data_IF_266367425042
#
_entry.id   IF_266367425042
#
_cell.length_a   1.000
_cell.length_b   1.000
_cell.length_c   1.000
_cell.angle_alpha   90.00
_cell.angle_beta   90.00
_cell.angle_gamma   90.00
#
_symmetry.space_group_name_H-M   'P 1'
#
loop_
_entity.id
_entity.type
_entity.pdbx_description
1 polymer ?
#
# COMPACT_ATOMS: atom_id res chain seq x y z
N UNK A 1 -7.54 19.61 -25.30
CA UNK A 1 -7.59 18.04 -24.55
C UNK A 1 -6.17 17.41 -23.63
N UNK A 2 -6.10 17.67 -22.37
CA UNK A 2 -5.12 17.12 -21.65
C UNK A 2 -5.13 15.61 -21.88
N UNK A 3 -4.01 15.34 -22.80
CA UNK A 3 -3.48 13.92 -23.24
C UNK A 3 -3.38 13.28 -21.57
N UNK A 4 -4.52 12.17 -21.21
CA UNK A 4 -3.94 11.83 -19.93
C UNK A 4 -3.01 10.39 -20.58
N UNK A 5 -1.54 9.89 -19.88
CA UNK A 5 -1.67 9.17 -20.55
C UNK A 5 -1.85 8.36 -19.77
N UNK A 6 -1.79 6.67 -20.16
CA UNK A 6 -2.15 5.44 -19.15
C UNK A 6 -1.16 4.88 -18.61
N UNK A 7 -1.68 5.19 -17.35
CA UNK A 7 -0.36 4.21 -16.29
C UNK A 7 -0.83 2.81 -16.06
N UNK A 8 0.05 2.01 -16.86
CA UNK A 8 0.96 0.65 -16.32
C UNK A 8 0.69 0.15 -15.37
N UNK A 9 0.20 -0.54 -14.86
CA UNK A 9 0.73 -1.63 -13.68
C UNK A 9 0.90 -2.76 -13.77
N UNK A 10 2.11 -3.40 -13.67
CA UNK A 10 2.24 -4.52 -13.49
C UNK A 10 2.67 -5.41 -12.32
N UNK A 11 1.71 -6.51 -11.66
CA UNK A 11 2.01 -6.92 -10.48
C UNK A 11 2.45 -8.67 -11.08
N UNK A 12 3.70 -9.02 -10.31
CA UNK A 12 4.04 -10.48 -10.57
C UNK A 12 3.83 -10.91 -9.17
N UNK A 13 3.39 -12.31 -8.86
CA UNK A 13 2.97 -13.37 -7.82
C UNK A 13 4.76 -13.70 -7.70
N UNK A 14 5.28 -13.17 -6.58
CA UNK A 14 6.27 -14.12 -6.61
C UNK A 14 6.94 -14.88 -5.34
N UNK A 15 5.24 -15.44 -4.78
CA UNK A 15 5.49 -16.22 -3.76
C UNK A 15 6.02 -17.66 -4.02
N UNK A 16 7.53 -17.68 -3.28
CA UNK A 16 8.00 -19.09 -3.17
C UNK A 16 7.41 -20.38 -3.42
N UNK A 17 5.94 -20.19 -2.45
CA UNK A 17 5.02 -21.44 -2.34
C UNK A 17 3.83 -22.00 -3.05
N UNK A 18 4.22 -21.14 -4.27
CA UNK A 18 3.20 -20.64 -4.82
C UNK A 18 3.61 -21.56 -6.96
N UNK A 19 3.15 -22.52 -6.83
CA UNK A 19 3.50 -22.62 -8.50
C UNK A 19 3.21 -21.72 -9.21
N UNK A 20 3.50 -22.09 -10.69
CA UNK A 20 2.55 -21.62 -11.59
C UNK A 20 1.44 -21.48 -11.83
N UNK A 21 0.33 -22.30 -11.44
CA UNK A 21 -1.03 -22.50 -11.74
C UNK A 21 -1.55 -21.97 -10.25
N UNK A 22 -1.18 -21.76 -9.09
CA UNK A 22 -1.07 -20.69 -8.30
C UNK A 22 -1.26 -19.68 -8.29
N UNK A 23 -0.09 -19.26 -8.99
CA UNK A 23 0.19 -17.93 -9.13
C UNK A 23 -1.02 -17.09 -10.22
N UNK A 24 -1.02 -17.96 -10.94
CA UNK A 24 -2.05 -17.89 -12.36
C UNK A 24 -3.67 -17.72 -11.85
N UNK A 25 -3.84 -18.85 -10.55
CA UNK A 25 -4.76 -18.66 -9.75
C UNK A 25 -5.00 -17.29 -9.03
N UNK A 26 -3.95 -16.39 -8.76
CA UNK A 26 -3.91 -15.25 -8.01
C UNK A 26 -4.46 -14.27 -9.19
N UNK A 27 -3.68 -14.09 -10.32
CA UNK A 27 -4.21 -13.59 -11.26
C UNK A 27 -5.76 -13.55 -11.83
N UNK A 28 -6.31 -14.44 -11.73
CA UNK A 28 -7.54 -14.20 -12.24
C UNK A 28 -8.34 -14.25 -10.52
N UNK A 29 -8.11 -14.07 -9.69
CA UNK A 29 -8.59 -13.72 -8.48
C UNK A 29 -8.68 -12.39 -8.69
N UNK A 30 -7.27 -11.67 -8.69
CA UNK A 30 -7.20 -10.52 -8.54
C UNK A 30 -7.95 -9.45 -10.05
N UNK A 31 -7.38 -10.59 -11.32
CA UNK A 31 -8.09 -9.77 -12.41
C UNK A 31 -10.18 -9.79 -12.24
N UNK A 32 -10.37 -10.70 -11.68
CA UNK A 32 -12.35 -10.49 -11.74
C UNK A 32 -12.42 -9.46 -10.52
N UNK A 33 -11.28 -9.37 -9.45
CA UNK A 33 -11.82 -7.94 -8.45
C UNK A 33 -11.41 -6.71 -9.21
N UNK A 34 -10.67 -6.40 -9.82
CA UNK A 34 -9.95 -5.50 -10.32
C UNK A 34 -11.08 -4.57 -11.99
N UNK A 35 -11.92 -5.76 -12.57
CA UNK A 35 -13.30 -5.95 -13.45
C UNK A 35 -13.70 -4.92 -12.67
N UNK A 36 -14.07 -4.78 -11.35
CA UNK A 36 -15.25 -4.19 -11.12
C UNK A 36 -14.73 -2.85 -10.91
N UNK A 37 -13.52 -2.48 -10.91
CA UNK A 37 -13.01 -1.02 -10.66
C UNK A 37 -12.89 -0.14 -12.34
N UNK A 38 -13.19 0.68 -12.49
CA UNK A 38 -12.77 2.04 -13.26
C UNK A 38 -11.75 2.09 -13.61
N UNK A 39 -10.94 0.76 -14.44
CA UNK A 39 -9.95 0.36 -15.53
C UNK A 39 -9.74 0.56 -16.72
N UNK A 40 -9.03 0.96 -17.46
CA UNK A 40 -9.05 0.71 -19.11
C UNK A 40 -9.05 -0.60 -19.28
N UNK A 41 -7.71 -1.34 -18.84
CA UNK A 41 -7.68 -2.54 -19.50
C UNK A 41 -7.23 -3.27 -18.07
N UNK A 42 -7.28 -4.65 -17.62
CA UNK A 42 -6.55 -5.50 -17.23
C UNK A 42 -6.57 -7.26 -17.91
N UNK A 43 -5.37 -7.12 -18.15
CA UNK A 43 -5.30 -8.99 -18.36
C UNK A 43 -3.76 -9.67 -18.01
N UNK A 44 -3.32 -11.08 -18.21
CA UNK A 44 -1.93 -11.99 -18.20
C UNK A 44 -1.04 -11.18 -19.06
N UNK A 45 -0.07 -11.11 -18.97
CA UNK A 45 0.66 -10.83 -19.46
C UNK A 45 1.49 -11.75 -20.83
N UNK A 46 1.41 -11.25 -22.18
CA UNK A 46 1.69 -12.33 -22.89
C UNK A 46 3.09 -12.76 -22.98
N UNK A 47 3.59 -14.00 -22.59
CA UNK A 47 5.03 -14.03 -22.77
C UNK A 47 5.68 -14.04 -24.37
N UNK A 48 7.01 -13.55 -24.53
CA UNK A 48 7.39 -13.03 -25.81
C UNK A 48 8.39 -14.80 -26.29
N UNK A 49 8.40 -15.32 -25.00
CA UNK A 49 8.77 -16.67 -25.67
C UNK A 49 8.42 -18.15 -24.89
N UNK A 50 6.86 -18.21 -25.85
CA UNK A 50 6.34 -19.34 -25.27
C UNK A 50 7.13 -20.99 -25.58
N UNK A 51 7.10 -21.75 -24.84
CA UNK A 51 8.07 -22.68 -25.02
C UNK A 51 7.33 -23.68 -26.30
N UNK A 52 7.51 -24.18 -27.29
CA UNK A 52 7.57 -24.63 -28.15
C UNK A 52 6.97 -26.40 -28.17
N UNK A 53 5.91 -26.71 -28.35
CA UNK A 53 5.02 -28.19 -28.16
C UNK A 53 4.11 -28.31 -27.36
N UNK A 54 3.49 -27.45 -26.81
CA UNK A 54 2.47 -27.62 -25.44
C UNK A 54 1.46 -26.80 -25.99
N UNK A 55 0.10 -27.50 -26.58
CA UNK A 55 -1.22 -26.80 -26.79
C UNK A 55 -2.04 -26.63 -25.45
N UNK A 56 -1.35 -26.25 -24.57
CA UNK A 56 -2.59 -25.51 -23.25
C UNK A 56 -2.35 -24.34 -23.27
N UNK A 57 -3.19 -23.65 -23.99
CA UNK A 57 -3.83 -22.03 -23.52
C UNK A 57 -2.85 -20.90 -23.17
N UNK A 58 -2.44 -20.37 -24.13
CA UNK A 58 -2.26 -19.00 -24.23
C UNK A 58 -0.90 -18.89 -23.59
N UNK A 59 0.56 -18.22 -24.31
CA UNK A 59 2.02 -18.32 -24.02
C UNK A 59 1.68 -16.82 -23.21
N UNK A 60 1.65 -16.47 -21.71
CA UNK A 60 1.38 -15.50 -21.57
C UNK A 60 2.01 -16.19 -19.81
N UNK A 61 3.18 -15.12 -19.38
CA UNK A 61 4.05 -14.93 -18.10
C UNK A 61 3.14 -15.56 -17.22
N UNK A 62 3.40 -16.82 -16.34
CA UNK A 62 2.39 -17.38 -15.23
C UNK A 62 2.80 -16.40 -13.91
N UNK A 63 2.02 -16.26 -13.30
CA UNK A 63 1.53 -14.58 -12.52
C UNK A 63 1.99 -13.44 -12.70
N UNK A 64 1.77 -12.94 -13.79
CA UNK A 64 2.07 -11.81 -13.95
C UNK A 64 0.56 -11.07 -14.27
N UNK A 65 -0.11 -10.04 -13.70
CA UNK A 65 -1.22 -9.23 -14.31
C UNK A 65 -0.57 -7.85 -14.50
N UNK A 66 -0.87 -7.77 -15.97
CA UNK A 66 -1.10 -5.85 -16.21
C UNK A 66 -2.05 -5.03 -16.28
N UNK A 67 -2.11 -4.14 -15.45
CA UNK A 67 -3.45 -3.37 -15.75
C UNK A 67 -2.88 -1.90 -15.98
N UNK A 68 -4.13 -1.13 -16.77
CA UNK A 68 -3.88 -0.36 -17.34
C UNK A 68 -4.91 0.73 -16.95
N UNK A 69 -4.83 1.96 -16.30
CA UNK A 69 -5.65 2.51 -15.85
C UNK A 69 -5.70 4.17 -15.78
N UNK A 70 -6.21 5.00 -15.58
CA UNK A 70 -6.35 6.37 -15.96
C UNK A 70 -5.90 6.85 -14.92
N UNK A 71 -4.86 8.29 -14.99
CA UNK A 71 -4.47 9.18 -13.22
C UNK A 71 -5.74 9.63 -12.60
N UNK A 72 -6.41 9.79 -13.31
CA UNK A 72 -8.01 10.35 -12.52
C UNK A 72 -8.45 8.98 -11.65
N UNK A 73 -7.93 7.69 -11.47
CA UNK A 73 -8.92 6.77 -10.91
C UNK A 73 -7.61 6.29 -9.95
N UNK A 74 -6.01 6.42 -10.39
CA UNK A 74 -4.82 5.88 -9.96
C UNK A 74 -4.73 5.82 -8.43
N UNK A 75 -5.42 6.88 -7.35
CA UNK A 75 -5.51 6.91 -5.97
C UNK A 75 -6.30 5.73 -5.55
N UNK A 76 -7.73 5.35 -6.10
CA UNK A 76 -8.24 4.79 -5.78
C UNK A 76 -7.98 3.24 -5.81
N UNK A 77 -7.47 2.64 -7.13
CA UNK A 77 -6.91 1.36 -7.29
C UNK A 77 -5.81 1.13 -6.81
N UNK A 78 -5.09 2.02 -6.69
CA UNK A 78 -3.96 1.82 -5.26
C UNK A 78 -3.92 1.31 -4.03
N UNK A 79 -4.99 2.65 -3.18
CA UNK A 79 -5.31 2.13 -2.04
C UNK A 79 -6.32 0.76 -2.37
N UNK A 80 -6.93 0.13 -3.27
CA UNK A 80 -7.74 -1.30 -3.22
C UNK A 80 -6.23 -1.97 -3.47
N UNK A 81 -5.65 -2.01 -4.58
CA UNK A 81 -4.58 -2.83 -4.38
C UNK A 81 -3.89 -3.30 -2.83
N UNK A 82 -3.24 -2.13 -2.14
CA UNK A 82 -2.80 -2.06 -1.05
C UNK A 82 -3.77 -3.56 -0.13
N UNK A 83 -4.74 -3.04 -0.20
CA UNK A 83 -5.84 -3.90 1.05
C UNK A 83 -5.70 -5.45 0.00
N UNK A 84 -5.72 -5.46 -0.76
CA UNK A 84 -5.74 -7.02 -1.37
C UNK A 84 -4.00 -7.49 -1.23
N UNK A 85 -3.01 -7.13 -1.76
CA UNK A 85 -2.11 -7.35 -1.58
C UNK A 85 -1.44 -7.27 -0.42
N UNK A 86 -1.62 -6.64 0.75
CA UNK A 86 -0.56 -6.85 1.76
C UNK A 86 -0.41 -8.27 2.51
N UNK A 87 -0.96 -9.38 2.39
CA UNK A 87 -0.80 -10.46 2.66
C UNK A 87 0.00 -11.29 2.13
N UNK A 88 0.80 -10.83 0.63
CA UNK A 88 1.19 -11.63 -0.27
C UNK A 88 2.54 -11.18 -0.72
N UNK A 89 3.46 -12.02 -1.62
CA UNK A 89 4.49 -11.50 -1.64
C UNK A 89 4.61 -11.28 -2.97
N UNK A 90 4.62 -10.34 -3.53
CA UNK A 90 4.58 -10.00 -5.01
C UNK A 90 5.81 -8.39 -5.23
N UNK A 91 5.93 -8.69 -6.48
CA UNK A 91 7.21 -7.36 -7.43
C UNK A 91 5.53 -6.57 -7.92
N UNK A 92 5.78 -5.51 -7.72
CA UNK A 92 4.99 -4.34 -8.11
C UNK A 92 5.67 -3.70 -9.10
N UNK A 93 5.33 -3.30 -9.82
CA UNK A 93 6.49 -2.79 -11.33
C UNK A 93 4.98 -1.64 -11.66
N UNK A 94 5.47 -0.12 -11.83
CA UNK A 94 4.01 1.23 -12.21
C UNK A 94 5.13 2.10 -13.47
N UNK A 95 4.69 1.80 -14.69
CA UNK A 95 5.50 2.47 -15.92
C UNK A 95 4.08 3.61 -15.79
N UNK A 96 5.08 4.68 -16.29
CA UNK A 96 4.19 6.67 -16.28
C UNK A 96 5.09 7.09 -17.00
N UNK A 97 4.19 7.75 -18.22
CA UNK A 97 5.08 8.50 -19.04
C UNK A 97 6.39 8.05 -19.66
N UNK A 98 6.70 6.98 -19.95
CA UNK A 98 7.92 6.17 -20.47
C UNK A 98 8.77 5.77 -18.80
N UNK A 99 8.63 5.83 -17.75
CA UNK A 99 9.18 5.55 -16.46
C UNK A 99 9.23 4.23 -16.19
N UNK A 100 10.10 3.78 -15.53
CA UNK A 100 9.35 2.32 -14.61
C UNK A 100 9.90 2.43 -13.37
N UNK A 101 8.72 2.12 -12.49
CA UNK A 101 9.03 1.85 -10.93
C UNK A 101 9.11 0.65 -10.74
N UNK A 102 10.26 -0.16 -10.19
CA UNK A 102 9.71 -1.86 -9.71
C UNK A 102 10.43 -1.73 -8.04
N UNK A 103 9.38 -2.15 -8.07
CA UNK A 103 9.78 -2.70 -6.22
C UNK A 103 9.17 -4.12 -5.54
N UNK A 104 10.27 -4.95 -4.91
CA UNK A 104 9.50 -5.94 -4.15
C UNK A 104 8.87 -5.65 -3.37
N UNK A 105 7.64 -6.20 -2.32
CA UNK A 105 7.04 -6.49 -1.77
C UNK A 105 6.63 -8.22 -0.85
N UNK A 106 7.14 -8.04 0.49
CA UNK A 106 6.80 -9.62 1.14
C UNK A 106 5.43 -9.55 2.13
N UNK A 107 5.46 -7.98 2.88
CA UNK A 107 5.23 -8.19 4.30
C UNK A 107 3.89 -6.63 3.97
N UNK A 108 2.82 -6.33 4.63
CA UNK A 108 2.19 -5.31 5.14
C UNK A 108 2.84 -3.83 4.96
N UNK A 109 3.89 -3.59 5.62
CA UNK A 109 4.37 -2.63 5.84
C UNK A 109 5.20 -2.10 4.25
N UNK A 110 5.82 -3.09 3.75
CA UNK A 110 6.43 -2.92 2.02
C UNK A 110 5.53 -2.86 1.18
N UNK A 111 4.59 -3.57 1.21
CA UNK A 111 3.52 -2.75 0.33
C UNK A 111 3.08 -1.90 0.62
N UNK A 112 2.78 -0.90 1.63
CA UNK A 112 2.19 0.28 2.11
C UNK A 112 3.44 1.17 1.48
N UNK A 113 4.46 0.77 1.79
CA UNK A 113 5.86 1.81 1.30
C UNK A 113 5.88 1.64 -0.62
N UNK A 114 5.35 0.58 -1.02
CA UNK A 114 5.78 0.22 -2.15
C UNK A 114 4.32 1.42 -3.11
N UNK A 115 3.28 1.22 -2.28
CA UNK A 115 2.00 2.29 -2.77
C UNK A 115 2.27 3.33 -2.89
N UNK A 116 2.76 3.29 -1.34
CA UNK A 116 3.26 4.97 -1.17
C UNK A 116 4.44 5.76 -2.34
N UNK A 117 5.12 4.98 -2.73
CA UNK A 117 6.52 4.81 -3.48
C UNK A 117 5.76 5.05 -4.96
N UNK A 118 5.16 4.60 -5.63
CA UNK A 118 4.50 4.47 -6.55
C UNK A 118 3.43 6.07 -7.21
N UNK A 119 2.92 6.20 -5.49
CA UNK A 119 1.85 7.20 -5.63
C UNK A 119 2.87 8.48 -6.50
N UNK A 120 3.45 8.77 -4.99
CA UNK A 120 4.87 9.86 -5.36
C UNK A 120 5.31 9.64 -6.90
N UNK A 121 5.53 8.75 -7.19
CA UNK A 121 6.05 8.88 -8.73
C UNK A 121 5.30 8.86 -9.50
N UNK A 122 3.61 8.63 -9.51
CA UNK A 122 3.06 9.43 -10.45
C UNK A 122 2.37 10.81 -10.29
N UNK A 123 2.76 11.40 -8.84
CA UNK A 123 2.15 12.52 -8.33
C UNK A 123 3.74 13.31 -8.11
N UNK A 124 4.86 13.03 -8.55
CA UNK A 124 6.18 14.15 -8.86
C UNK A 124 6.22 14.47 -9.79
N UNK A 125 5.45 13.94 -11.16
CA UNK A 125 5.59 14.80 -12.13
C UNK A 125 4.61 15.92 -12.12
N UNK A 126 3.56 16.21 -11.06
CA UNK A 126 3.56 17.74 -10.68
C UNK A 126 4.47 18.32 -9.79
N UNK A 127 5.22 19.19 -10.09
CA UNK A 127 6.38 19.86 -10.02
C UNK A 127 5.62 20.17 -8.00
N UNK A 128 5.71 19.65 -7.06
CA UNK A 128 5.26 20.36 -5.38
C UNK A 128 5.64 19.72 -4.42
N UNK A 129 5.86 18.71 -4.17
CA UNK A 129 5.76 17.34 -2.98
C UNK A 129 7.49 17.32 -2.50
N UNK A 130 7.67 17.71 -1.37
CA UNK A 130 8.90 17.26 -0.38
C UNK A 130 9.10 15.83 -0.56
N UNK A 131 10.57 15.42 -0.66
CA UNK A 131 10.71 13.93 -0.23
C UNK A 131 9.95 13.37 1.47
N UNK A 132 9.39 12.24 1.47
CA UNK A 132 9.29 11.49 2.54
C UNK A 132 10.87 11.07 3.08
N UNK A 133 11.80 11.56 3.98
CA UNK A 133 12.80 10.85 4.78
C UNK A 133 12.26 9.69 5.64
N UNK A 134 12.88 8.65 5.67
CA UNK A 134 12.07 7.44 6.42
C UNK A 134 12.14 7.70 7.88
N UNK A 135 10.75 8.36 8.86
CA UNK A 135 10.94 8.29 9.94
C UNK A 135 11.87 7.90 10.93
N UNK A 136 13.11 8.24 11.25
CA UNK A 136 13.92 7.97 12.14
C UNK A 136 12.74 8.60 13.38
N UNK A 137 12.91 7.78 14.53
CA UNK A 137 12.07 8.44 15.85
C UNK A 137 12.63 9.39 15.98
N UNK A 138 11.87 10.69 15.89
CA UNK A 138 12.58 11.65 16.42
C UNK A 138 12.74 11.62 18.41
N UNK A 139 14.11 12.16 18.68
CA UNK A 139 14.19 12.12 20.40
C UNK A 139 13.18 12.49 21.18
N UNK A 140 12.11 13.49 20.87
CA UNK A 140 10.63 13.69 21.60
C UNK A 140 9.90 13.06 22.23
N UNK A 141 9.72 12.01 21.36
CA UNK A 141 9.22 10.90 22.53
C UNK A 141 9.59 9.89 23.33
N UNK A 142 11.05 10.03 23.39
CA UNK A 142 11.53 9.47 24.60
C UNK A 142 12.04 10.40 25.85
N UNK A 143 11.62 11.54 25.54
CA UNK A 143 11.78 12.36 26.55
C UNK A 143 10.40 13.21 27.22
N UNK A 144 9.33 12.72 26.86
CA UNK A 144 7.87 12.71 26.98
C UNK A 144 7.88 11.60 27.92
N UNK A 145 8.71 10.41 27.79
CA UNK A 145 8.30 8.98 28.88
C UNK A 145 8.92 9.14 30.45
N UNK A 146 9.84 10.22 30.47
CA UNK A 146 10.70 10.54 31.88
C UNK A 146 10.30 11.48 32.50
N UNK A 147 9.45 11.75 32.50
CA UNK A 147 8.93 12.81 33.47
C UNK A 147 7.30 12.73 33.75
N UNK A 148 7.14 11.55 34.68
CA UNK A 148 6.05 10.89 35.39
C UNK A 148 6.11 10.82 36.18
N UNK A 149 7.21 10.46 37.55
CA UNK A 149 7.59 10.49 38.83
C UNK A 149 8.64 11.95 39.17
N UNK A 150 8.05 12.58 39.80
CA UNK A 150 7.46 12.28 40.99
C UNK A 150 6.46 13.65 41.46
N UNK A 151 5.18 13.51 41.55
CA UNK A 151 4.40 15.05 42.06
C UNK A 151 3.29 14.21 42.95
N UNK A 152 3.54 12.98 43.62
CA UNK A 152 2.28 12.65 44.06
C UNK A 152 1.85 13.45 44.79
N UNK A 153 0.25 14.16 44.95
CA UNK A 153 0.01 14.83 46.32
C UNK A 153 -0.40 13.84 47.53
N UNK A 154 0.37 14.15 48.49
CA UNK A 154 0.47 12.92 49.54
C UNK A 154 -0.85 13.42 50.39
N UNK A 155 -2.29 12.40 50.51
CA UNK A 155 -3.83 12.31 51.05
C UNK A 155 -2.94 11.97 52.49
N UNK A 156 -2.92 13.64 52.84
CA UNK A 156 -3.21 13.60 54.71
C UNK A 156 -4.63 13.81 54.20
N UNK A 157 -5.20 13.06 55.25
CA UNK A 157 -6.42 12.78 55.96
C UNK A 157 -8.10 13.33 55.86
N UNK A 158 -8.47 12.34 55.97
CA UNK A 158 -9.86 12.39 55.13
C UNK A 158 -11.20 12.60 56.03
N UNK A 159 -10.73 13.58 56.92
CA UNK A 159 -11.84 14.23 58.27
C UNK A 159 -12.29 16.01 58.07
N UNK A 160 -12.42 16.51 57.04
CA UNK A 160 -12.44 18.17 56.89
C UNK A 160 -13.01 18.69 56.07
N UNK A 161 -14.18 17.84 55.54
CA UNK A 161 -15.37 18.21 54.93
C UNK A 161 -16.46 18.21 55.33
N UNK A 162 -16.82 17.87 56.58
CA UNK A 162 -17.93 18.21 57.27
C UNK A 162 -18.33 19.50 58.24
N UNK A 163 -18.27 20.54 57.74
CA UNK A 163 -17.81 21.92 58.74
C UNK A 163 -18.86 22.98 58.35
N UNK A 164 -19.31 22.88 57.11
CA UNK A 164 -19.55 24.27 56.19
C UNK A 164 -21.43 24.43 55.41
N UNK A 165 -21.81 23.65 56.26
CA UNK A 165 -23.29 23.81 56.10
C UNK A 165 -24.51 24.05 57.48
N UNK A 166 -23.87 24.90 57.91
CA UNK A 166 -24.94 25.42 58.80
C UNK A 166 -24.46 27.12 59.45
N UNK A 167 -24.64 28.18 58.19
CA UNK A 167 -24.85 29.35 58.64
C UNK A 167 -25.26 30.47 57.45
N UNK A 168 -26.76 30.60 57.14
CA UNK A 168 -27.56 31.72 56.49
C UNK A 168 -28.92 31.23 57.00
N UNK A 169 -29.24 31.83 58.21
CA UNK A 169 -30.54 32.57 58.32
C UNK A 169 -30.24 33.63 59.26
#
# INVERSE_FOLDING_TARGET
MKDTSPIELTIAFTDPDFNDEERDRQVQNLLRQVKDLEIIEAGPIPDPNPPQGVKAMAGTLAGLLAIQILEIHVKEILDYLRDRLSHKIIEFEVEANGKRLKVKASNPEEIDMAIRKAREFIQDEKPGSPPIEPRQPNRTTIEAMRECEEDLPSFASADESMARLHEAR
#
